data_IF_456614227792
#
_entry.id   IF_456614227792
#
_cell.length_a   1.000
_cell.length_b   1.000
_cell.length_c   1.000
_cell.angle_alpha   90.00
_cell.angle_beta   90.00
_cell.angle_gamma   90.00
#
_symmetry.space_group_name_H-M   'P 1'
#
loop_
_entity.id
_entity.type
_entity.pdbx_description
1 polymer ?
#
# COMPACT_ATOMS: atom_id res chain seq x y z
N UNK A 1 37.90 -6.14 -40.87
CA UNK A 1 37.15 -7.64 -40.42
C UNK A 1 36.58 -6.84 -38.94
N UNK A 2 34.99 -6.91 -39.44
CA UNK A 2 33.96 -6.29 -38.17
C UNK A 2 33.75 -7.60 -37.31
N UNK A 3 34.03 -7.07 -36.13
CA UNK A 3 33.70 -7.57 -34.80
C UNK A 3 32.68 -7.70 -34.54
N UNK A 4 31.44 -9.06 -35.29
CA UNK A 4 30.25 -8.84 -34.63
C UNK A 4 29.85 -9.28 -33.31
N UNK A 5 29.17 -8.34 -32.93
CA UNK A 5 28.65 -8.19 -31.27
C UNK A 5 28.48 -9.70 -31.19
N UNK A 6 27.93 -10.35 -30.43
CA UNK A 6 26.92 -11.70 -29.63
C UNK A 6 26.27 -10.73 -29.02
N UNK A 7 25.00 -10.40 -29.26
CA UNK A 7 23.62 -10.56 -29.11
C UNK A 7 23.75 -11.99 -28.14
N UNK A 8 23.71 -10.98 -26.65
CA UNK A 8 23.29 -11.76 -25.71
C UNK A 8 21.76 -12.18 -25.73
N UNK A 9 21.64 -13.53 -25.88
CA UNK A 9 20.16 -14.09 -26.25
C UNK A 9 19.84 -14.09 -24.42
N UNK A 10 18.69 -12.84 -23.83
CA UNK A 10 17.99 -12.98 -23.19
C UNK A 10 16.99 -13.91 -23.00
N UNK A 11 16.71 -14.27 -21.58
CA UNK A 11 15.85 -15.67 -21.56
C UNK A 11 14.79 -15.19 -21.83
N UNK A 12 13.51 -16.00 -22.23
CA UNK A 12 12.48 -15.73 -22.42
C UNK A 12 11.59 -15.39 -21.29
N UNK A 13 11.37 -15.46 -20.53
CA UNK A 13 11.30 -15.01 -18.93
C UNK A 13 11.57 -13.71 -19.24
N UNK A 14 12.49 -13.24 -19.06
CA UNK A 14 13.25 -11.35 -18.71
C UNK A 14 12.24 -10.85 -19.59
N UNK A 15 11.91 -11.20 -21.10
CA UNK A 15 11.59 -10.40 -21.91
C UNK A 15 9.99 -10.33 -22.42
N UNK A 16 9.41 -11.40 -21.41
CA UNK A 16 7.97 -11.84 -21.87
C UNK A 16 7.07 -10.78 -21.19
N UNK A 17 7.04 -9.95 -20.13
CA UNK A 17 6.32 -8.72 -19.53
C UNK A 17 6.74 -7.51 -20.30
N UNK A 18 7.44 -7.25 -21.37
CA UNK A 18 7.96 -5.93 -22.36
C UNK A 18 7.12 -6.56 -23.56
N UNK A 19 7.43 -7.71 -23.92
CA UNK A 19 6.78 -8.34 -24.98
C UNK A 19 5.40 -8.49 -25.02
N UNK A 20 4.85 -8.67 -23.92
CA UNK A 20 3.30 -9.18 -23.95
C UNK A 20 2.85 -7.19 -23.19
N UNK A 21 3.16 -6.33 -22.80
CA UNK A 21 2.86 -5.46 -22.59
C UNK A 21 2.96 -4.25 -24.13
N UNK A 22 3.72 -4.39 -24.83
CA UNK A 22 3.75 -4.06 -26.40
C UNK A 22 2.74 -5.15 -27.12
N UNK A 23 2.05 -6.42 -26.95
CA UNK A 23 0.97 -6.91 -27.86
C UNK A 23 -0.11 -6.26 -27.43
N UNK A 24 -0.22 -5.80 -26.15
CA UNK A 24 -1.63 -5.45 -25.75
C UNK A 24 -1.49 -3.82 -25.83
N UNK A 25 -0.63 -2.89 -26.27
CA UNK A 25 -0.38 -1.60 -26.67
C UNK A 25 -0.57 -1.62 -28.00
N UNK A 26 -0.02 -2.42 -28.41
CA UNK A 26 -0.77 -2.41 -30.45
C UNK A 26 -2.44 -2.38 -30.40
N UNK A 27 -2.84 -1.21 -31.12
CA UNK A 27 -3.76 -0.80 -31.08
C UNK A 27 -4.08 -1.65 -32.52
N UNK A 28 -3.51 -2.06 -33.36
CA UNK A 28 -3.95 -3.33 -34.62
C UNK A 28 -4.40 -4.37 -34.27
N UNK A 29 -4.17 -4.98 -32.84
CA UNK A 29 -4.72 -6.29 -31.73
C UNK A 29 -6.23 -5.76 -32.65
N UNK A 30 -6.92 -4.92 -32.19
CA UNK A 30 -8.33 -4.94 -32.11
C UNK A 30 -8.97 -5.35 -33.71
N UNK A 31 -8.18 -5.32 -34.73
CA UNK A 31 -8.29 -5.46 -36.10
C UNK A 31 -7.93 -6.96 -36.68
N UNK A 32 -6.89 -7.24 -35.60
CA UNK A 32 -6.48 -8.75 -35.88
C UNK A 32 -7.18 -9.91 -36.47
N UNK A 33 -7.28 -10.87 -36.90
CA UNK A 33 -7.55 -12.19 -36.82
C UNK A 33 -7.52 -13.08 -35.37
N UNK A 34 -8.31 -13.79 -34.79
CA UNK A 34 -8.66 -14.33 -34.00
C UNK A 34 -7.33 -15.61 -33.74
N UNK A 35 -7.01 -15.78 -35.18
CA UNK A 35 -6.20 -17.44 -35.71
C UNK A 35 -4.53 -16.57 -35.16
N UNK A 36 -4.50 -15.07 -35.68
CA UNK A 36 -3.43 -14.30 -35.94
C UNK A 36 -2.87 -14.13 -34.20
N UNK A 37 -4.05 -13.98 -33.54
CA UNK A 37 -3.32 -13.46 -32.51
C UNK A 37 -3.21 -14.72 -31.20
N UNK A 38 -3.83 -15.76 -31.71
CA UNK A 38 -3.89 -17.15 -30.97
C UNK A 38 -2.38 -17.57 -31.71
N UNK A 39 -1.91 -17.06 -32.83
CA UNK A 39 -0.32 -17.39 -33.05
C UNK A 39 0.72 -16.68 -32.26
N UNK A 40 0.18 -15.23 -32.13
CA UNK A 40 1.47 -14.53 -31.65
C UNK A 40 1.08 -15.04 -29.69
N UNK A 41 0.14 -15.18 -29.14
CA UNK A 41 0.87 -15.77 -27.78
C UNK A 41 1.04 -17.21 -27.86
N UNK A 42 0.85 -17.97 -29.26
CA UNK A 42 1.70 -19.28 -29.10
C UNK A 42 3.26 -19.05 -29.13
N UNK A 43 3.61 -17.94 -29.69
CA UNK A 43 4.75 -17.63 -29.63
C UNK A 43 5.37 -17.27 -28.40
N UNK A 44 4.64 -16.01 -27.73
CA UNK A 44 5.01 -16.12 -26.53
C UNK A 44 5.02 -16.99 -24.98
N UNK A 45 4.39 -18.33 -25.34
CA UNK A 45 4.66 -19.46 -24.29
C UNK A 45 5.72 -20.16 -24.41
N UNK A 46 6.41 -20.15 -25.50
CA UNK A 46 7.68 -21.09 -25.76
C UNK A 46 8.71 -20.98 -25.01
N UNK A 47 9.11 -21.99 -23.73
CA UNK A 47 9.92 -22.30 -23.38
C UNK A 47 9.57 -21.50 -22.14
N UNK A 48 8.27 -20.60 -22.36
CA UNK A 48 7.66 -20.64 -20.17
C UNK A 48 7.14 -21.38 -19.83
N UNK A 49 6.98 -21.86 -18.63
CA UNK A 49 6.13 -22.43 -17.69
C UNK A 49 4.42 -21.54 -17.31
N UNK A 50 4.00 -22.54 -17.12
CA UNK A 50 2.53 -21.89 -17.61
C UNK A 50 1.72 -21.22 -16.55
N UNK A 51 2.42 -21.00 -15.39
CA UNK A 51 2.16 -20.50 -13.98
C UNK A 51 2.79 -18.81 -14.20
N UNK A 52 3.62 -19.06 -14.54
CA UNK A 52 4.38 -17.78 -14.71
C UNK A 52 3.81 -17.10 -15.81
N UNK A 53 3.87 -17.72 -17.13
CA UNK A 53 2.98 -17.23 -17.95
C UNK A 53 1.55 -16.46 -17.89
N UNK A 54 0.69 -17.15 -17.57
CA UNK A 54 -0.55 -16.98 -16.93
C UNK A 54 -0.61 -15.65 -15.84
N UNK A 55 -0.07 -15.88 -15.06
CA UNK A 55 0.97 -14.27 -13.81
C UNK A 55 0.78 -13.05 -14.18
N UNK A 56 1.87 -13.85 -15.85
CA UNK A 56 2.31 -12.45 -15.56
C UNK A 56 1.44 -11.84 -16.81
N UNK A 57 0.44 -12.62 -17.66
CA UNK A 57 -0.49 -12.00 -18.99
C UNK A 57 -1.55 -11.18 -18.09
N UNK A 58 -1.99 -12.05 -16.73
CA UNK A 58 -3.47 -11.44 -16.46
C UNK A 58 -2.56 -10.02 -15.47
N UNK A 59 -1.36 -9.26 -14.88
CA UNK A 59 -0.46 -8.51 -14.25
C UNK A 59 -0.91 -7.42 -15.34
N UNK A 60 -0.75 -7.56 -16.98
CA UNK A 60 -0.29 -6.59 -18.24
C UNK A 60 -1.91 -6.55 -18.93
N UNK A 61 -3.11 -7.46 -18.47
CA UNK A 61 -4.35 -7.35 -18.99
C UNK A 61 -4.86 -6.19 -18.82
N UNK A 62 -4.67 -6.31 -17.15
CA UNK A 62 -4.88 -4.96 -16.52
C UNK A 62 -4.99 -3.52 -17.39
N UNK A 63 -3.17 -3.16 -17.19
CA UNK A 63 -3.05 -2.09 -17.92
C UNK A 63 -3.16 -2.00 -19.59
N UNK A 64 -3.82 -2.62 -19.92
CA UNK A 64 -4.50 -3.12 -21.23
C UNK A 64 -5.94 -1.93 -21.60
N UNK A 65 -5.93 -1.58 -23.07
CA UNK A 65 -7.55 -0.56 -22.77
C UNK A 65 -8.49 -1.15 -23.03
N UNK A 66 -9.59 -1.01 -23.07
CA UNK A 66 -10.76 -1.66 -22.69
C UNK A 66 -11.26 -2.34 -23.99
N UNK A 67 -10.93 -1.12 -24.75
CA UNK A 67 -11.09 -2.75 -26.57
C UNK A 67 -10.07 -3.30 -26.17
N UNK A 68 -9.06 -3.54 -26.11
CA UNK A 68 -8.01 -4.53 -26.10
C UNK A 68 -8.44 -5.73 -25.23
N UNK A 69 -9.02 -5.36 -24.78
CA UNK A 69 -9.49 -6.03 -23.09
C UNK A 69 -10.99 -7.51 -24.03
N UNK A 70 -11.53 -6.61 -24.25
CA UNK A 70 -12.96 -7.08 -24.82
C UNK A 70 -12.47 -7.68 -26.06
N UNK A 71 -11.31 -7.03 -26.83
CA UNK A 71 -10.74 -7.97 -27.73
C UNK A 71 -9.91 -9.74 -27.18
N UNK A 72 -9.43 -9.73 -26.65
CA UNK A 72 -8.96 -10.38 -25.49
C UNK A 72 -9.37 -11.49 -25.09
N UNK A 73 -11.01 -10.96 -24.72
CA UNK A 73 -11.95 -11.98 -23.94
C UNK A 73 -12.45 -12.91 -24.47
N UNK A 74 -12.44 -12.70 -26.50
CA UNK A 74 -13.10 -13.74 -27.43
C UNK A 74 -12.09 -14.51 -27.70
N UNK A 75 -10.54 -14.26 -27.54
CA UNK A 75 -10.00 -15.10 -28.02
C UNK A 75 -9.27 -16.40 -26.82
N UNK A 76 -8.93 -15.84 -25.74
CA UNK A 76 -8.31 -16.28 -24.75
C UNK A 76 -9.53 -17.58 -23.98
N UNK A 77 -10.44 -17.42 -23.88
CA UNK A 77 -11.35 -19.09 -24.19
C UNK A 77 -10.94 -20.66 -24.44
N UNK A 78 -10.63 -20.43 -25.61
CA UNK A 78 -10.73 -20.93 -26.69
C UNK A 78 -8.85 -21.38 -27.13
N UNK A 79 -7.93 -20.37 -26.77
CA UNK A 79 -6.61 -20.50 -26.74
C UNK A 79 -6.55 -21.40 -24.74
N UNK A 80 -6.87 -20.34 -24.16
CA UNK A 80 -6.69 -21.24 -22.85
C UNK A 80 -7.24 -23.21 -22.75
N UNK A 81 -7.95 -23.32 -23.83
CA UNK A 81 -8.64 -25.12 -23.42
C UNK A 81 -7.61 -25.72 -24.59
N UNK A 82 -7.28 -25.19 -25.38
CA UNK A 82 -6.01 -25.59 -26.47
C UNK A 82 -4.58 -25.89 -25.74
N UNK A 83 -4.57 -25.11 -25.06
CA UNK A 83 -3.03 -25.46 -24.26
C UNK A 83 -3.24 -25.71 -22.93
N UNK A 84 -4.27 -26.28 -22.55
CA UNK A 84 -4.91 -27.15 -21.26
C UNK A 84 -4.35 -26.71 -20.14
N UNK A 85 -4.19 -24.83 -19.96
CA UNK A 85 -4.29 -23.98 -19.32
C UNK A 85 -5.45 -23.30 -17.81
N UNK A 86 -6.60 -24.36 -18.36
CA UNK A 86 -7.70 -24.14 -17.36
C UNK A 86 -7.34 -24.86 -16.22
N UNK A 87 -6.57 -25.54 -15.88
CA UNK A 87 -5.66 -26.59 -15.04
C UNK A 87 -5.22 -25.41 -13.88
N UNK A 88 -3.97 -25.22 -14.58
CA UNK A 88 -2.78 -23.73 -14.14
C UNK A 88 -3.76 -22.65 -14.01
N UNK A 89 -4.96 -21.88 -14.36
CA UNK A 89 -5.85 -20.87 -14.44
C UNK A 89 -6.31 -21.21 -12.64
N UNK A 90 -7.70 -22.35 -12.54
CA UNK A 90 -7.65 -22.92 -11.45
C UNK A 90 -7.36 -22.62 -10.56
N UNK A 91 -5.69 -23.61 -10.60
CA UNK A 91 -4.44 -23.77 -9.44
C UNK A 91 -4.06 -21.94 -9.24
N UNK A 92 -3.58 -21.08 -9.88
CA UNK A 92 -3.89 -19.69 -9.70
C UNK A 92 -5.00 -18.97 -8.69
N UNK A 93 -6.37 -19.64 -8.82
CA UNK A 93 -7.40 -18.84 -8.65
C UNK A 93 -7.10 -19.81 -6.94
N UNK A 94 -7.10 -20.80 -6.58
CA UNK A 94 -7.00 -21.69 -5.62
C UNK A 94 -5.92 -21.86 -4.31
N UNK A 95 -4.93 -22.10 -5.04
CA UNK A 95 -3.31 -22.24 -4.33
C UNK A 95 -2.99 -20.80 -3.56
N UNK A 96 -3.53 -20.01 -3.54
CA UNK A 96 -3.23 -19.06 -2.67
C UNK A 96 -3.86 -17.58 -3.39
N UNK A 97 -5.01 -16.77 -2.35
CA UNK A 97 -5.26 -15.78 -2.64
C UNK A 97 -4.65 -14.77 -3.40
N UNK A 98 -4.90 -14.77 -4.66
CA UNK A 98 -4.40 -14.01 -5.56
C UNK A 98 -4.16 -12.60 -4.92
N UNK A 99 -3.06 -12.19 -5.26
CA UNK A 99 -2.71 -10.61 -4.75
C UNK A 99 -3.72 -9.82 -5.58
N UNK A 100 -4.03 -8.69 -4.84
CA UNK A 100 -5.18 -8.15 -5.16
C UNK A 100 -5.11 -7.29 -6.60
N UNK A 101 -4.27 -6.83 -6.91
CA UNK A 101 -4.19 -6.19 -8.39
C UNK A 101 -4.46 -7.33 -9.15
N UNK A 102 -4.51 -8.98 -9.10
CA UNK A 102 -4.95 -9.77 -10.21
C UNK A 102 -6.19 -10.68 -9.79
N UNK A 103 -6.64 -9.81 -8.70
CA UNK A 103 -8.13 -10.50 -8.49
C UNK A 103 -8.80 -10.25 -9.51
N UNK A 104 -9.28 -8.98 -9.85
CA UNK A 104 -10.21 -8.54 -11.39
C UNK A 104 -9.97 -9.08 -12.49
N UNK A 105 -8.51 -8.64 -13.14
CA UNK A 105 -8.21 -9.64 -14.77
C UNK A 105 -9.05 -11.26 -14.16
N UNK A 106 -8.21 -11.92 -13.05
CA UNK A 106 -8.36 -13.52 -12.63
C UNK A 106 -9.97 -13.62 -12.67
N UNK A 107 -10.78 -13.06 -12.07
CA UNK A 107 -12.34 -13.32 -12.02
C UNK A 107 -12.71 -13.14 -13.22
N UNK A 108 -12.63 -11.99 -13.84
CA UNK A 108 -12.87 -12.00 -15.69
C UNK A 108 -12.38 -13.18 -16.60
N UNK A 109 -11.77 -13.33 -16.36
CA UNK A 109 -10.71 -14.67 -16.91
C UNK A 109 -11.56 -16.25 -17.15
N UNK A 110 -11.56 -16.36 -15.45
CA UNK A 110 -12.53 -17.32 -15.02
C UNK A 110 -14.06 -17.30 -15.11
N UNK A 111 -14.92 -16.05 -15.32
CA UNK A 111 -15.87 -15.80 -15.85
C UNK A 111 -16.25 -16.31 -17.45
N UNK A 112 -15.05 -15.67 -18.28
CA UNK A 112 -15.18 -15.81 -19.43
C UNK A 112 -14.62 -17.55 -20.41
N UNK A 113 -14.07 -18.35 -19.09
CA UNK A 113 -13.55 -19.37 -19.69
C UNK A 113 -14.89 -20.51 -19.04
N UNK A 114 -15.94 -19.99 -18.55
CA UNK A 114 -17.01 -20.94 -18.09
C UNK A 114 -16.41 -21.66 -16.57
N UNK A 115 -15.21 -21.29 -15.77
CA UNK A 115 -15.13 -21.65 -14.24
C UNK A 115 -15.35 -20.65 -13.51
N UNK A 116 -16.50 -21.64 -12.79
CA UNK A 116 -17.29 -21.20 -11.76
C UNK A 116 -16.18 -21.22 -10.73
N UNK A 117 -15.39 -20.43 -10.19
CA UNK A 117 -14.59 -20.20 -8.71
C UNK A 117 -14.79 -19.18 -8.35
N UNK A 118 -15.31 -19.10 -6.68
CA UNK A 118 -15.87 -18.32 -5.70
C UNK A 118 -14.15 -17.56 -5.79
N UNK A 119 -13.42 -16.58 -6.05
CA UNK A 119 -12.28 -16.54 -5.31
C UNK A 119 -12.57 -15.77 -3.87
N UNK A 120 -12.40 -16.57 -2.93
CA UNK A 120 -12.70 -16.06 -1.57
C UNK A 120 -12.29 -14.65 -1.55
N UNK A 121 -13.15 -13.84 -0.83
CA UNK A 121 -13.04 -12.77 0.06
C UNK A 121 -12.11 -12.40 0.47
N UNK A 122 -11.25 -11.52 0.40
CA UNK A 122 -9.96 -11.87 1.41
C UNK A 122 -10.17 -11.07 2.73
N UNK A 123 -10.99 -12.26 3.65
CA UNK A 123 -10.95 -12.08 5.00
C UNK A 123 -9.53 -11.76 5.21
N UNK A 124 -9.29 -10.20 5.55
CA UNK A 124 -7.97 -9.71 5.30
C UNK A 124 -7.15 -9.77 6.25
N UNK A 125 -6.95 -10.76 7.15
CA UNK A 125 -5.78 -10.76 8.47
C UNK A 125 -4.79 -11.69 8.00
N UNK A 126 -4.49 -12.54 6.99
CA UNK A 126 -3.42 -12.84 7.12
C UNK A 126 -2.17 -12.74 6.64
N UNK A 127 -2.04 -10.99 6.03
CA UNK A 127 -0.99 -10.74 6.07
C UNK A 127 -0.55 -9.56 6.89
N UNK A 128 -1.19 -9.28 8.07
CA UNK A 128 -1.29 -8.36 9.06
C UNK A 128 0.18 -9.33 10.05
N UNK A 129 0.99 -8.59 10.50
CA UNK A 129 2.65 -8.55 11.05
C UNK A 129 2.47 -8.44 11.89
N UNK A 130 2.23 -6.71 12.90
CA UNK A 130 2.60 -6.28 13.85
C UNK A 130 1.94 -5.32 14.07
N UNK A 131 1.28 -4.73 15.08
CA UNK A 131 0.81 -3.14 15.63
C UNK A 131 1.90 -2.74 16.71
N UNK A 132 2.27 -1.56 16.45
CA UNK A 132 3.35 -0.98 18.24
C UNK A 132 3.08 0.29 18.15
N UNK A 133 2.75 0.75 18.93
CA UNK A 133 2.44 2.06 19.73
C UNK A 133 3.20 2.50 21.10
N UNK A 134 3.82 3.73 20.64
CA UNK A 134 4.24 4.24 21.71
C UNK A 134 3.24 5.86 22.38
N UNK A 135 3.18 5.81 23.34
CA UNK A 135 2.60 6.78 24.31
C UNK A 135 3.68 7.50 25.36
N UNK A 136 3.90 8.91 25.22
CA UNK A 136 4.86 9.25 26.09
C UNK A 136 4.54 9.67 27.55
N UNK A 137 2.95 9.68 27.49
CA UNK A 137 2.41 9.92 28.98
C UNK A 137 3.05 9.52 30.24
N UNK A 138 3.14 8.18 29.68
CA UNK A 138 3.65 7.15 31.12
C UNK A 138 5.18 7.69 31.32
N UNK A 139 6.20 8.38 30.96
CA UNK A 139 7.20 9.10 30.44
C UNK A 139 7.26 10.45 31.89
N UNK A 140 6.62 11.43 30.79
CA UNK A 140 5.87 12.87 31.04
C UNK A 140 5.00 13.11 31.99
N UNK A 141 4.20 12.19 32.65
CA UNK A 141 2.97 12.26 33.28
C UNK A 141 2.18 12.78 32.73
N UNK A 142 2.12 13.01 31.07
CA UNK A 142 0.98 13.91 30.24
C UNK A 142 1.09 13.88 29.07
N UNK A 143 0.07 13.44 27.94
CA UNK A 143 0.25 12.97 26.82
C UNK A 143 0.50 14.07 25.86
N UNK A 144 1.83 13.83 25.24
CA UNK A 144 2.60 14.75 24.18
C UNK A 144 2.79 14.54 23.06
N UNK A 145 3.39 13.49 22.92
CA UNK A 145 3.62 13.11 21.66
C UNK A 145 2.96 11.24 21.71
N UNK A 146 2.28 10.78 20.60
CA UNK A 146 2.58 9.06 20.48
C UNK A 146 2.90 8.83 18.79
N UNK A 147 3.18 7.56 18.53
CA UNK A 147 3.70 6.69 17.60
C UNK A 147 2.83 5.67 17.33
N UNK A 148 1.88 5.53 15.96
CA UNK A 148 1.52 4.19 15.99
C UNK A 148 1.91 3.57 15.03
N UNK A 149 2.94 2.22 14.73
CA UNK A 149 2.96 1.66 13.31
C UNK A 149 2.36 0.60 13.06
N UNK A 150 1.86 0.02 11.97
CA UNK A 150 1.45 -0.60 11.45
C UNK A 150 1.99 -1.55 10.56
N UNK A 151 2.15 -2.63 10.80
CA UNK A 151 3.17 -3.33 9.92
C UNK A 151 2.29 -4.58 9.04
N UNK A 152 2.60 -4.85 8.21
CA UNK A 152 2.25 -5.95 7.21
C UNK A 152 2.96 -6.51 6.56
N UNK A 153 2.97 -7.80 6.03
CA UNK A 153 3.67 -8.95 5.12
C UNK A 153 3.27 -8.10 3.42
N UNK A 154 4.68 -8.22 2.96
CA UNK A 154 4.19 -7.66 1.67
C UNK A 154 3.94 -8.66 0.55
N UNK A 155 4.16 -10.10 0.80
CA UNK A 155 4.33 -11.13 0.49
C UNK A 155 3.83 -12.70 1.55
N UNK A 156 3.40 -13.62 0.69
CA UNK A 156 3.08 -14.51 1.13
C UNK A 156 3.82 -15.47 2.61
N UNK A 157 4.91 -15.86 1.38
CA UNK A 157 5.91 -16.23 2.30
C UNK A 157 6.44 -15.69 3.51
N UNK A 158 6.08 -14.34 3.88
CA UNK A 158 6.35 -13.22 4.99
C UNK A 158 8.24 -13.43 4.95
N UNK A 159 8.56 -13.03 4.45
CA UNK A 159 10.15 -12.90 4.07
C UNK A 159 10.49 -11.26 3.95
N UNK A 160 9.19 -10.77 3.43
CA UNK A 160 9.29 -9.36 3.87
C UNK A 160 8.11 -8.87 4.42
N UNK A 161 8.45 -7.52 5.14
CA UNK A 161 7.48 -6.50 5.60
C UNK A 161 7.52 -5.00 5.55
N UNK A 162 6.47 -4.42 5.36
CA UNK A 162 6.26 -2.91 5.07
C UNK A 162 5.47 -2.61 6.06
N UNK A 163 5.44 -1.43 5.85
CA UNK A 163 4.54 -0.93 7.23
C UNK A 163 3.97 0.70 6.76
N UNK A 164 3.20 1.36 7.77
CA UNK A 164 2.60 2.59 7.93
C UNK A 164 3.02 2.87 9.46
N UNK A 165 3.91 3.81 9.54
CA UNK A 165 3.89 5.04 10.92
C UNK A 165 3.96 5.97 11.17
N UNK A 166 3.32 6.41 11.76
CA UNK A 166 2.22 7.57 12.06
C UNK A 166 2.28 7.95 13.21
N UNK A 167 2.91 9.30 13.32
CA UNK A 167 3.28 10.27 14.18
C UNK A 167 2.06 11.28 14.84
N UNK A 168 1.29 10.78 15.88
CA UNK A 168 0.66 11.74 16.52
C UNK A 168 0.61 12.42 17.51
N UNK A 169 0.60 13.84 17.85
CA UNK A 169 0.32 14.79 18.82
C UNK A 169 -0.50 15.48 19.19
N UNK A 170 -0.68 15.57 21.04
CA UNK A 170 -1.37 15.89 21.91
C UNK A 170 -1.53 17.27 21.96
N UNK A 171 -0.73 18.19 21.46
CA UNK A 171 -0.35 19.79 21.80
C UNK A 171 -1.37 20.15 20.97
N UNK A 172 -1.66 21.70 20.87
CA UNK A 172 -2.06 22.63 20.54
C UNK A 172 -1.27 22.39 19.21
N UNK A 173 -2.58 23.09 18.19
CA UNK A 173 -3.77 23.02 18.06
C UNK A 173 -3.65 21.26 17.75
N UNK A 174 -3.06 19.88 17.22
CA UNK A 174 -2.79 18.97 17.39
C UNK A 174 -4.55 18.11 17.85
N UNK A 175 -4.41 18.01 19.45
CA UNK A 175 -4.93 17.44 20.42
C UNK A 175 -5.17 16.07 19.79
N UNK A 176 -4.19 15.34 19.59
CA UNK A 176 -4.28 13.68 19.14
C UNK A 176 -4.38 13.76 17.69
N UNK A 177 -4.32 14.35 16.82
CA UNK A 177 -4.47 14.37 15.42
C UNK A 177 -3.21 13.86 14.76
N UNK A 178 -3.40 12.88 13.71
CA UNK A 178 -2.06 12.82 13.05
C UNK A 178 -1.38 13.87 12.30
N UNK A 179 0.27 14.35 13.10
CA UNK A 179 0.86 14.87 12.67
C UNK A 179 1.35 14.80 11.71
N UNK A 180 2.52 13.59 11.09
CA UNK A 180 2.86 12.99 10.12
C UNK A 180 2.64 11.44 9.91
N UNK A 181 3.28 11.39 8.62
CA UNK A 181 3.21 9.72 8.56
C UNK A 181 4.10 9.27 7.22
N UNK A 182 4.56 7.86 7.63
CA UNK A 182 5.77 7.78 6.52
C UNK A 182 5.57 6.30 6.33
N UNK A 183 5.69 5.66 4.73
CA UNK A 183 5.67 4.72 4.44
C UNK A 183 7.06 3.66 4.92
N UNK A 184 6.92 2.59 5.71
CA UNK A 184 8.33 2.07 5.52
C UNK A 184 8.82 1.33 4.44
N UNK A 185 9.74 1.01 3.97
CA UNK A 185 10.03 0.66 2.85
C UNK A 185 10.04 -1.20 2.98
N UNK A 186 9.78 -2.04 2.21
CA UNK A 186 10.03 -3.65 2.14
C UNK A 186 11.18 -3.73 2.68
N UNK A 187 11.37 -4.72 3.77
CA UNK A 187 12.59 -5.33 4.65
C UNK A 187 12.81 -6.62 5.48
N UNK A 188 13.23 -7.28 5.46
CA UNK A 188 13.15 -8.57 6.42
C UNK A 188 12.35 -7.91 7.48
N UNK A 189 11.12 -9.02 8.04
CA UNK A 189 10.74 -8.47 9.02
C UNK A 189 11.17 -8.06 10.46
N UNK A 190 12.29 -9.02 10.53
CA UNK A 190 12.94 -8.64 11.96
C UNK A 190 13.89 -7.56 12.40
N UNK A 191 14.47 -7.27 10.74
CA UNK A 191 15.07 -6.20 10.45
C UNK A 191 14.13 -4.43 10.32
N UNK A 192 13.12 -4.96 9.87
CA UNK A 192 12.41 -4.05 10.06
C UNK A 192 11.52 -3.57 11.87
N UNK A 193 11.28 -4.45 12.52
CA UNK A 193 11.59 -4.02 13.94
C UNK A 193 12.44 -3.45 14.51
N UNK A 194 14.03 -4.11 14.09
CA UNK A 194 14.65 -3.91 14.84
C UNK A 194 15.18 -2.54 14.66
N UNK A 195 15.09 -2.05 13.30
CA UNK A 195 15.08 -0.32 12.72
C UNK A 195 14.20 0.38 13.49
N UNK A 196 13.23 0.19 13.72
CA UNK A 196 12.00 0.94 14.49
C UNK A 196 12.38 0.96 16.13
N UNK A 197 13.12 0.14 16.85
CA UNK A 197 13.57 -0.11 17.85
C UNK A 197 15.15 0.74 18.35
N UNK A 198 16.18 0.76 17.26
CA UNK A 198 16.88 1.38 17.25
C UNK A 198 17.10 2.62 16.62
N UNK A 199 16.02 3.09 16.05
CA UNK A 199 15.17 4.63 16.04
C UNK A 199 14.96 5.42 16.77
N UNK A 200 14.03 4.35 17.86
CA UNK A 200 13.24 5.23 18.95
C UNK A 200 14.28 4.97 20.42
N UNK A 201 14.94 3.84 20.67
CA UNK A 201 15.93 3.46 21.52
C UNK A 201 17.54 4.45 21.99
N UNK A 202 17.37 5.46 20.95
CA UNK A 202 18.48 6.44 21.66
C UNK A 202 17.50 7.51 22.78
N UNK A 203 16.44 7.52 22.85
CA UNK A 203 15.82 8.40 23.96
C UNK A 203 14.78 7.39 24.91
N UNK A 204 15.04 6.21 25.31
CA UNK A 204 14.32 5.53 26.26
C UNK A 204 13.37 5.10 26.18
N UNK A 205 12.67 5.76 24.87
CA UNK A 205 11.53 5.64 24.42
C UNK A 205 11.12 3.65 23.58
N UNK A 206 10.11 2.75 24.69
CA UNK A 206 9.56 1.84 24.18
C UNK A 206 8.31 1.84 23.32
N UNK A 207 8.15 0.88 21.95
CA UNK A 207 7.35 1.05 20.97
C UNK A 207 6.81 -0.31 21.91
N UNK A 208 5.35 -0.26 22.00
CA UNK A 208 4.63 -1.61 22.76
C UNK A 208 4.09 -2.34 21.79
N UNK A 209 3.85 -3.99 21.51
CA UNK A 209 2.95 -4.11 20.69
C UNK A 209 0.86 -3.92 21.30
N UNK A 210 0.42 -4.05 20.16
CA UNK A 210 -0.86 -3.86 20.45
C UNK A 210 -2.01 -4.07 19.58
N UNK A 211 -2.78 -4.19 20.27
CA UNK A 211 -3.73 -5.44 19.22
C UNK A 211 -4.14 -4.89 17.45
N UNK A 212 -4.40 -5.50 16.77
CA UNK A 212 -5.29 -4.73 15.53
C UNK A 212 -6.24 -4.33 15.40
N UNK A 213 -6.98 -4.64 16.52
CA UNK A 213 -8.43 -3.67 16.93
C UNK A 213 -8.26 -2.72 17.17
N UNK A 214 -6.94 -2.42 18.77
CA UNK A 214 -6.69 -1.52 19.19
C UNK A 214 -5.84 -0.32 18.10
N UNK A 215 -5.38 -0.98 17.48
CA UNK A 215 -4.55 -0.07 16.32
C UNK A 215 -5.22 1.09 15.21
N UNK A 216 -6.43 0.04 14.86
CA UNK A 216 -7.51 0.56 13.76
C UNK A 216 -8.58 1.44 15.30
N UNK A 217 -9.07 1.24 16.24
CA UNK A 217 -9.55 2.67 16.93
C UNK A 217 -8.58 3.21 17.39
N UNK A 218 -7.16 3.45 17.70
CA UNK A 218 -6.25 4.64 17.96
C UNK A 218 -6.19 5.28 16.49
N UNK A 219 -5.71 4.53 15.18
CA UNK A 219 -5.58 5.40 14.18
C UNK A 219 -7.53 6.24 13.84
N UNK A 220 -8.15 5.46 14.05
CA UNK A 220 -9.56 6.24 13.48
C UNK A 220 -9.67 7.42 14.48
N UNK A 221 -9.81 7.11 15.57
CA UNK A 221 -10.04 8.40 16.73
C UNK A 221 -9.20 9.42 16.35
N UNK A 222 -7.49 9.54 16.11
CA UNK A 222 -6.73 10.23 15.68
C UNK A 222 -7.34 10.88 14.29
N UNK A 223 -7.91 10.72 12.99
CA UNK A 223 -8.29 11.29 12.60
C UNK A 223 -9.86 11.95 13.03
N UNK A 224 -10.25 11.40 13.48
CA UNK A 224 -11.41 12.11 13.95
C UNK A 224 -11.41 13.34 14.71
N UNK A 225 -9.64 13.06 15.49
CA UNK A 225 -9.56 14.50 15.79
C UNK A 225 -8.58 15.61 14.63
N UNK A 226 -8.06 15.04 14.04
CA UNK A 226 -8.06 15.93 12.55
C UNK A 226 -9.14 16.47 12.49
N UNK A 227 -10.37 15.93 11.85
CA UNK A 227 -11.49 16.20 11.22
C UNK A 227 -11.98 17.78 12.59
N UNK A 228 -12.18 17.36 13.67
CA UNK A 228 -12.36 18.67 14.98
C UNK A 228 -11.70 19.67 14.71
N UNK A 229 -10.33 19.38 14.27
CA UNK A 229 -9.50 20.44 15.01
C UNK A 229 -8.91 20.83 13.34
N UNK A 230 -10.12 20.69 12.11
CA UNK A 230 -10.23 20.98 10.87
C UNK A 230 -8.57 21.12 10.23
N UNK A 231 -8.07 19.82 10.76
CA UNK A 231 -6.49 19.49 10.01
C UNK A 231 -6.66 18.99 9.24
N UNK A 232 -6.09 19.25 7.70
CA UNK A 232 -6.09 17.61 6.91
C UNK A 232 -5.23 17.13 7.18
N UNK A 233 -5.34 15.73 5.95
CA UNK A 233 -4.31 14.53 6.32
C UNK A 233 -2.39 15.13 5.93
N UNK A 234 -1.50 14.39 6.46
CA UNK A 234 -0.60 14.81 5.54
C UNK A 234 -0.17 14.11 4.59
N UNK A 235 0.35 14.67 3.89
CA UNK A 235 0.68 14.49 2.20
C UNK A 235 0.82 13.43 2.21
N UNK A 236 1.72 12.32 3.05
CA UNK A 236 2.27 11.07 2.64
C UNK A 236 1.19 9.93 3.03
N UNK A 237 0.55 10.34 3.78
CA UNK A 237 -0.62 9.24 4.02
C UNK A 237 -1.78 9.77 3.17
N UNK A 238 -2.19 10.98 2.20
CA UNK A 238 -2.50 11.27 1.57
C UNK A 238 -2.24 10.55 -0.07
N UNK A 239 -1.31 10.22 -0.32
CA UNK A 239 -0.20 9.19 -1.59
C UNK A 239 -0.35 7.71 -1.05
N UNK A 240 -0.78 7.95 0.09
CA UNK A 240 -0.94 6.29 0.66
C UNK A 240 -2.45 5.92 0.70
N UNK A 241 -3.21 6.28 0.06
CA UNK A 241 -4.50 6.16 0.34
C UNK A 241 -4.92 4.73 0.48
N UNK A 242 -4.57 4.10 -0.98
CA UNK A 242 -4.43 2.71 -1.23
C UNK A 242 -3.96 1.38 -0.04
N UNK A 243 -2.94 1.89 -0.17
CA UNK A 243 -2.31 1.21 1.37
C UNK A 243 -3.48 1.47 2.96
N UNK A 244 -3.80 2.77 3.20
CA UNK A 244 -4.42 3.14 4.23
C UNK A 244 -5.78 2.07 4.34
N UNK A 245 -6.61 1.89 2.45
CA UNK A 245 -7.66 1.21 2.82
C UNK A 245 -6.95 -0.39 3.06
N UNK A 246 -6.20 -0.99 2.78
CA UNK A 246 -5.73 -2.39 2.30
C UNK A 246 -5.49 -2.74 4.26
N UNK A 247 -4.58 -1.88 5.08
CA UNK A 247 -3.60 -2.29 5.81
C UNK A 247 -4.24 -1.17 7.18
N UNK A 248 -5.47 -0.02 7.08
CA UNK A 248 -6.12 0.32 8.34
C UNK A 248 -7.23 -0.09 8.66
N UNK A 249 -8.15 0.36 7.18
CA UNK A 249 -9.68 -0.12 7.29
C UNK A 249 -10.14 -1.91 7.28
N UNK A 250 -8.99 -2.32 6.76
CA UNK A 250 -9.09 -3.73 7.05
C UNK A 250 -8.83 -4.74 8.17
N UNK A 251 -8.28 -3.93 9.13
CA UNK A 251 -8.20 -4.13 10.88
C UNK A 251 -9.33 -4.81 10.83
N UNK A 252 -9.09 -5.80 11.85
CA UNK A 252 -10.93 -5.87 13.02
C UNK A 252 -11.48 -4.70 13.32
N UNK A 253 -12.36 -4.24 14.17
CA UNK A 253 -12.44 -3.52 14.71
C UNK A 253 -13.25 -3.67 16.41
N UNK A 254 -12.62 -2.84 16.99
CA UNK A 254 -13.06 -3.15 18.45
C UNK A 254 -14.14 -2.39 18.88
N UNK A 255 -14.22 -2.76 20.11
CA UNK A 255 -15.71 -2.08 20.98
C UNK A 255 -15.91 -0.46 20.53
N UNK A 256 -14.70 0.17 20.39
CA UNK A 256 -14.47 1.63 20.52
C UNK A 256 -14.56 1.90 19.02
N UNK A 257 -14.25 1.40 18.21
CA UNK A 257 -13.60 2.05 16.46
C UNK A 257 -14.90 2.83 16.36
N UNK A 258 -14.16 3.90 15.73
CA UNK A 258 -15.50 4.60 14.90
C UNK A 258 -15.68 4.33 13.89
N UNK A 259 -17.04 4.54 13.40
CA UNK A 259 -16.93 4.30 11.63
C UNK A 259 -16.17 5.63 10.90
N UNK A 260 -15.39 5.09 10.12
CA UNK A 260 -15.01 5.50 8.93
C UNK A 260 -14.72 5.29 7.57
N UNK A 261 -14.83 5.52 6.41
CA UNK A 261 -14.80 5.42 5.30
C UNK A 261 -13.95 5.74 4.58
N UNK A 262 -14.10 5.43 2.92
CA UNK A 262 -13.45 6.40 2.28
C UNK A 262 -13.32 7.66 1.67
N UNK A 263 -14.86 7.48 2.21
CA UNK A 263 -15.63 9.05 1.63
C UNK A 263 -14.83 10.25 2.57
N UNK A 264 -15.03 9.53 3.85
CA UNK A 264 -14.24 10.48 5.02
C UNK A 264 -12.88 10.91 4.99
N UNK A 265 -11.97 9.94 4.38
CA UNK A 265 -10.48 10.00 4.34
C UNK A 265 -10.80 10.77 2.49
N UNK A 266 -10.51 11.22 2.00
CA UNK A 266 -11.35 11.81 0.63
C UNK A 266 -10.98 13.27 1.23
N UNK A 267 -12.63 13.89 2.13
CA UNK A 267 -13.19 14.58 2.81
C UNK A 267 -11.92 15.54 3.66
N UNK A 268 -11.21 14.52 4.47
CA UNK A 268 -10.06 14.89 5.25
C UNK A 268 -9.15 15.28 4.77
N UNK A 269 -8.41 14.58 3.17
CA UNK A 269 -7.65 14.81 2.79
C UNK A 269 -7.79 16.26 1.81
N UNK A 270 -8.93 17.10 1.55
CA UNK A 270 -9.04 18.10 1.01
C UNK A 270 -9.26 19.36 2.50
N UNK A 271 -9.89 18.46 2.89
CA UNK A 271 -10.09 20.37 3.74
C UNK A 271 -9.32 20.19 4.89
N UNK A 272 -9.36 21.70 5.45
CA UNK A 272 -8.59 22.11 6.75
C UNK A 272 -7.13 22.78 6.57
N UNK A 273 -6.72 23.17 7.40
CA UNK A 273 -5.23 23.60 7.42
C UNK A 273 -4.12 22.39 7.08
N UNK A 274 -2.93 21.93 6.16
CA UNK A 274 -2.37 21.63 6.00
C UNK A 274 -1.02 20.95 7.37
N UNK A 275 -0.88 19.75 7.83
CA UNK A 275 0.29 19.59 8.69
C UNK A 275 1.46 20.48 8.62
N UNK A 276 1.69 21.04 6.95
CA UNK A 276 2.78 21.28 6.56
C UNK A 276 3.02 22.64 7.43
N UNK A 277 1.92 23.47 7.26
CA UNK A 277 1.74 24.87 7.17
C UNK A 277 1.58 25.07 8.73
N UNK A 278 1.00 24.04 9.65
CA UNK A 278 0.87 24.19 11.08
C UNK A 278 2.56 23.96 11.48
N UNK A 279 3.35 22.78 11.02
CA UNK A 279 4.31 23.09 11.21
C UNK A 279 5.40 23.74 10.98
N UNK A 280 5.33 24.75 9.89
CA UNK A 280 5.61 25.80 9.08
C UNK A 280 5.79 26.96 10.52
N UNK A 281 4.31 27.40 10.11
CA UNK A 281 4.01 28.15 11.83
C UNK A 281 4.80 27.56 13.01
N UNK A 282 4.58 26.61 13.69
CA UNK A 282 5.05 26.01 15.22
C UNK A 282 6.87 26.18 15.04
N UNK A 283 7.58 26.24 13.66
CA UNK A 283 9.04 26.60 13.82
C UNK A 283 9.15 27.74 13.75
N UNK A 284 8.41 28.58 13.00
CA UNK A 284 8.45 29.81 12.97
C UNK A 284 8.18 30.72 14.51
N UNK A 285 7.27 30.49 14.68
CA UNK A 285 6.85 30.98 15.83
C UNK A 285 6.49 30.50 17.12
N UNK A 286 7.10 29.46 17.33
CA UNK A 286 6.82 28.51 18.80
C UNK A 286 5.77 27.45 18.24
N UNK A 287 5.93 26.75 19.30
CA UNK A 287 4.70 25.41 19.71
C UNK A 287 3.92 25.82 21.11
N UNK A 288 3.03 25.37 20.94
CA UNK A 288 1.59 25.44 22.08
C UNK A 288 1.96 24.17 22.97
N UNK A 289 1.79 24.39 23.70
CA UNK A 289 1.39 23.28 24.69
C UNK A 289 0.45 23.68 26.24
N UNK A 290 -0.54 22.80 26.39
CA UNK A 290 -1.36 22.67 27.02
C UNK A 290 -0.85 22.32 28.47
N UNK A 291 -1.60 22.94 29.69
CA UNK A 291 -1.07 23.06 30.54
C UNK A 291 -2.49 22.15 31.74
N UNK A 292 -1.92 21.67 32.98
CA UNK A 292 -3.10 21.32 34.02
C UNK A 292 -4.35 21.84 33.83
N UNK A 293 -3.80 22.92 34.43
CA UNK A 293 -5.34 24.14 34.12
C UNK A 293 -5.61 24.36 33.18
N UNK A 294 -5.44 23.58 32.02
CA UNK A 294 -6.39 23.78 30.43
C UNK A 294 -5.91 25.23 30.13
N UNK A 295 -5.06 25.86 30.17
CA UNK A 295 -4.14 27.27 29.64
C UNK A 295 -3.43 26.50 28.74
N UNK A 296 -3.16 27.57 27.40
CA UNK A 296 -2.41 26.96 26.60
C UNK A 296 -1.01 27.99 26.65
N UNK A 297 0.07 27.92 26.58
CA UNK A 297 1.30 28.46 26.89
C UNK A 297 2.37 28.23 25.21
N UNK A 298 2.93 29.64 25.00
CA UNK A 298 3.33 29.70 23.67
C UNK A 298 4.99 29.37 24.15
N UNK A 299 5.37 28.13 23.86
CA UNK A 299 6.82 28.03 23.66
C UNK A 299 7.76 28.67 22.17
N UNK A 300 8.29 29.60 22.88
CA UNK A 300 9.20 30.25 21.46
C UNK A 300 10.84 29.34 21.93
N UNK A 301 11.08 28.91 20.59
CA UNK A 301 12.72 27.80 20.69
C UNK A 301 13.42 29.49 20.47
N UNK A 302 14.40 29.57 20.93
CA UNK A 302 14.97 30.78 20.60
C UNK A 302 16.04 30.08 19.78
N UNK A 303 16.45 28.85 19.31
CA UNK A 303 17.31 28.83 18.54
C UNK A 303 17.21 27.68 17.34
N UNK A 304 15.73 27.89 16.85
CA UNK A 304 15.36 27.36 15.84
C UNK A 304 15.54 28.10 14.14
N UNK A 305 16.22 29.70 14.68
CA UNK A 305 16.41 30.28 13.38
C UNK A 305 17.69 29.27 12.71
N UNK A 306 18.75 28.52 13.18
CA UNK A 306 19.73 27.90 12.67
C UNK A 306 19.36 26.43 12.19
N UNK A 307 17.87 26.29 11.72
CA UNK A 307 18.30 24.66 10.87
C UNK A 307 17.80 24.56 9.71
N UNK A 308 17.47 25.50 9.24
CA UNK A 308 17.42 25.83 7.56
C UNK A 308 18.30 26.04 6.72
N UNK A 309 20.04 25.29 7.20
CA UNK A 309 20.95 24.76 6.51
C UNK A 309 21.62 23.77 6.20
N UNK A 310 20.34 22.26 6.37
CA UNK A 310 21.07 21.14 6.25
C UNK A 310 20.30 20.50 5.12
N UNK A 311 19.59 20.65 4.43
CA UNK A 311 18.46 19.41 4.13
C UNK A 311 18.45 20.60 1.94
N UNK A 312 19.87 20.92 1.59
CA UNK A 312 19.90 21.22 0.00
C UNK A 312 20.67 19.67 -0.31
#
# INVERSE_FOLDING_TARGET
MSKRKHKRKLSPTVTLRPRLEHLWADEALLHRDASALAGDLDVLRRGIEPRFLLRTMLRTYDAASPAVRARLDVVLPAWLRKHEYLSTLREIATDATPAAELRQPLQAWLAITGLEIQLAATDAPELFYRALHLNDEERLGKQSQGLLVVLWYTNRHKWQASGLNILLDYNPPWDGAVKDAFILPPRNPEQLVKYLHNVHSKGDIQLRPISPEQAKTLMLNSLFCNQASEIRLPRDLIKAKSKFEQWILALPDGPNTPEFTLEDFKRLAHNGKSPEAIVHYEQTVGHRIRMEDGNELLIIDPDQQNWGRGWE
#
